data_IF_091324775203
#
_entry.id   IF_091324775203
#
_cell.length_a   1.000
_cell.length_b   1.000
_cell.length_c   1.000
_cell.angle_alpha   90.00
_cell.angle_beta   90.00
_cell.angle_gamma   90.00
#
_symmetry.space_group_name_H-M   'P 1'
#
loop_
_entity.id
_entity.type
_entity.pdbx_description
1 polymer ?
#
# COMPACT_ATOMS: atom_id res chain seq x y z
N UNK A 1 0.87 23.51 -13.04
CA UNK A 1 -0.09 23.24 -12.83
C UNK A 1 0.11 22.44 -11.47
N UNK A 2 -0.09 22.57 -10.22
CA UNK A 2 0.39 21.67 -8.75
C UNK A 2 -0.82 21.37 -7.89
N UNK A 3 -1.10 20.30 -7.92
CA UNK A 3 -2.24 19.53 -6.98
C UNK A 3 -1.79 18.65 -5.61
N UNK A 4 -2.44 18.88 -3.92
CA UNK A 4 -2.37 18.38 -3.20
C UNK A 4 -2.83 17.11 -2.69
N UNK A 5 -2.50 16.38 -1.89
CA UNK A 5 -3.12 15.10 -1.81
C UNK A 5 -2.91 14.62 0.10
N UNK A 6 -3.48 14.04 0.57
CA UNK A 6 -3.09 13.60 1.66
C UNK A 6 -3.49 12.26 1.87
N UNK A 7 -2.61 10.98 2.28
CA UNK A 7 -3.11 9.91 2.50
C UNK A 7 -2.57 9.50 3.50
N UNK A 8 -3.51 8.69 4.59
CA UNK A 8 -2.71 8.26 5.87
C UNK A 8 -2.22 9.00 6.59
N UNK A 9 -2.48 10.82 6.77
CA UNK A 9 -1.86 11.94 7.12
C UNK A 9 -0.91 12.39 6.31
N UNK A 10 0.13 11.48 5.30
CA UNK A 10 1.37 11.93 5.03
C UNK A 10 0.75 12.75 3.48
N UNK A 11 1.08 13.93 3.38
CA UNK A 11 0.50 15.01 2.32
C UNK A 11 2.01 15.11 1.21
N UNK A 12 1.53 15.10 0.12
CA UNK A 12 2.74 15.43 -1.24
C UNK A 12 1.76 16.20 -1.89
N UNK A 13 2.80 16.41 -3.23
CA UNK A 13 2.14 17.22 -4.17
C UNK A 13 2.53 16.86 -6.13
N UNK A 14 1.46 17.10 -6.91
CA UNK A 14 2.02 16.49 -8.12
C UNK A 14 2.17 17.62 -8.72
N UNK A 15 2.97 18.52 -9.72
CA UNK A 15 3.19 19.20 -10.36
C UNK A 15 3.46 19.16 -11.69
N UNK A 16 2.37 19.13 -12.62
CA UNK A 16 2.63 19.29 -13.85
C UNK A 16 3.27 20.10 -14.72
N UNK A 17 4.12 20.18 -15.86
CA UNK A 17 4.21 20.87 -16.87
C UNK A 17 3.47 21.48 -17.58
N UNK A 18 1.93 21.02 -18.19
CA UNK A 18 1.14 21.49 -18.43
C UNK A 18 -0.35 21.98 -18.00
N UNK A 19 -1.23 22.29 -17.87
CA UNK A 19 -2.01 22.50 -17.08
C UNK A 19 -3.17 21.55 -17.58
N UNK A 20 -3.25 20.21 -17.17
CA UNK A 20 -4.76 19.41 -17.01
C UNK A 20 -4.93 18.80 -15.78
N UNK A 21 -6.22 18.38 -16.01
CA UNK A 21 -7.40 18.47 -14.90
C UNK A 21 -7.04 16.71 -14.46
N UNK A 22 -6.10 17.27 -13.12
CA UNK A 22 -5.91 15.86 -12.31
C UNK A 22 -7.07 15.08 -11.81
N UNK A 23 -8.06 15.29 -11.76
CA UNK A 23 -8.90 14.47 -11.48
C UNK A 23 -9.65 13.54 -12.42
N UNK A 24 -9.19 13.95 -13.57
CA UNK A 24 -9.11 12.97 -14.81
C UNK A 24 -8.47 12.34 -15.16
N UNK A 25 -6.92 12.45 -14.99
CA UNK A 25 -6.45 11.61 -15.11
C UNK A 25 -6.00 10.88 -13.33
N UNK A 26 -6.02 11.21 -12.29
CA UNK A 26 -6.10 10.58 -11.14
C UNK A 26 -7.23 10.70 -9.83
N UNK A 27 -8.52 9.54 -11.12
CA UNK A 27 -9.94 10.06 -10.80
C UNK A 27 -9.73 9.30 -9.02
N UNK A 28 -9.05 8.08 -8.78
CA UNK A 28 -9.27 7.73 -7.85
C UNK A 28 -8.19 8.73 -6.24
N UNK A 29 -7.39 9.62 -7.00
CA UNK A 29 -7.28 10.29 -5.49
C UNK A 29 -8.06 11.50 -5.38
N UNK A 30 -9.41 11.99 -6.15
CA UNK A 30 -10.19 12.98 -5.75
C UNK A 30 -10.61 13.26 -4.56
N UNK A 31 -11.07 12.02 -3.72
CA UNK A 31 -11.37 11.58 -1.65
C UNK A 31 -9.81 12.20 -1.14
N UNK A 32 -8.97 11.83 -1.83
CA UNK A 32 -7.66 12.13 -0.75
C UNK A 32 -7.05 13.62 -1.26
N UNK A 33 -7.47 15.00 -2.14
CA UNK A 33 -7.15 15.88 -2.36
C UNK A 33 -7.42 17.12 -1.38
N UNK A 34 -6.23 17.58 -0.77
CA UNK A 34 -6.02 18.32 0.25
C UNK A 34 -5.57 19.87 0.07
N UNK A 35 -5.35 21.08 0.72
CA UNK A 35 -5.30 22.10 0.73
C UNK A 35 -3.24 21.73 1.47
N UNK A 36 -2.52 22.87 0.52
CA UNK A 36 -0.94 22.94 0.50
C UNK A 36 -0.83 22.75 1.87
N UNK A 37 -0.30 21.53 2.22
CA UNK A 37 0.71 21.77 3.75
C UNK A 37 1.03 22.95 4.36
N UNK A 38 2.00 22.50 5.26
CA UNK A 38 2.29 23.59 6.12
C UNK A 38 4.30 23.37 5.70
N UNK A 39 4.66 24.16 5.58
CA UNK A 39 6.08 24.46 5.09
C UNK A 39 7.12 23.16 6.00
N UNK A 40 8.05 22.50 5.43
CA UNK A 40 8.35 21.16 5.72
C UNK A 40 7.37 19.64 6.08
N UNK A 41 6.33 20.04 6.02
CA UNK A 41 5.26 18.96 6.21
C UNK A 41 4.86 18.40 5.03
N UNK A 42 5.46 18.44 4.03
CA UNK A 42 5.58 17.49 2.55
C UNK A 42 6.46 16.49 2.97
N UNK A 43 5.62 15.17 2.58
CA UNK A 43 6.14 13.76 2.06
C UNK A 43 7.53 14.33 1.23
N UNK A 44 7.03 14.29 0.08
CA UNK A 44 7.65 14.88 -1.43
C UNK A 44 7.05 15.63 -2.52
N UNK A 45 7.36 16.02 -3.45
CA UNK A 45 7.05 16.57 -4.45
C UNK A 45 7.77 15.85 -6.09
N UNK A 46 6.17 15.00 -6.63
CA UNK A 46 6.45 14.98 -7.68
C UNK A 46 5.98 16.07 -9.17
N UNK A 47 7.16 16.28 -9.23
CA UNK A 47 7.44 17.02 -10.52
C UNK A 47 7.74 16.84 -12.24
N UNK A 48 6.92 16.67 -13.00
CA UNK A 48 6.74 16.44 -14.21
C UNK A 48 7.79 17.23 -15.19
N UNK A 49 8.84 16.43 -15.81
CA UNK A 49 10.03 17.35 -16.63
C UNK A 49 9.88 16.46 -18.15
N UNK A 50 9.63 17.41 -18.99
CA UNK A 50 9.62 16.78 -20.28
C UNK A 50 10.38 15.86 -21.33
N UNK A 51 11.94 15.97 -20.28
CA UNK A 51 12.45 14.97 -20.70
C UNK A 51 13.70 15.02 -19.05
N UNK A 52 14.31 13.55 -19.08
CA UNK A 52 15.08 13.48 -18.01
C UNK A 52 16.57 13.10 -18.61
N UNK A 53 17.71 13.14 -17.70
CA UNK A 53 19.06 12.62 -18.12
C UNK A 53 18.80 11.21 -18.53
N UNK A 54 19.68 11.11 -19.36
CA UNK A 54 19.61 10.00 -19.88
C UNK A 54 20.82 8.68 -18.91
N UNK A 55 20.55 7.78 -18.97
CA UNK A 55 21.46 7.02 -18.06
C UNK A 55 22.89 6.81 -18.33
N UNK A 56 24.00 7.34 -16.99
CA UNK A 56 25.07 7.17 -17.54
C UNK A 56 25.73 6.58 -16.54
N UNK A 57 25.29 6.53 -15.01
CA UNK A 57 26.50 5.28 -14.34
C UNK A 57 25.24 4.84 -13.60
N UNK A 58 23.84 4.46 -13.68
CA UNK A 58 22.84 3.22 -12.90
C UNK A 58 23.18 2.27 -13.32
N UNK A 59 22.87 1.49 -11.78
CA UNK A 59 23.35 -0.15 -11.70
C UNK A 59 21.52 -0.76 -11.83
N UNK A 60 21.46 -1.32 -12.64
CA UNK A 60 20.27 -2.67 -12.69
C UNK A 60 20.42 -3.30 -11.85
N UNK A 61 19.19 -3.04 -10.50
CA UNK A 61 18.63 -3.75 -9.67
C UNK A 61 17.87 -4.49 -9.82
N UNK A 62 16.71 -4.11 -10.75
CA UNK A 62 15.37 -5.46 -11.11
C UNK A 62 14.83 -5.34 -12.72
N UNK A 63 14.57 -6.23 -12.75
CA UNK A 63 14.05 -6.45 -13.84
C UNK A 63 12.69 -7.38 -13.81
N UNK A 64 11.38 -6.68 -14.06
CA UNK A 64 9.93 -7.48 -13.16
C UNK A 64 8.98 -7.26 -14.39
N UNK A 65 7.98 -7.88 -14.44
CA UNK A 65 6.84 -7.91 -15.50
C UNK A 65 5.82 -8.34 -14.49
N UNK A 66 5.19 -7.39 -14.25
CA UNK A 66 3.86 -7.36 -13.10
C UNK A 66 2.45 -6.35 -13.42
N UNK A 67 1.83 -6.39 -12.29
CA UNK A 67 0.32 -5.39 -12.82
C UNK A 67 0.72 -4.05 -12.95
N UNK A 68 1.64 -3.31 -12.78
CA UNK A 68 2.68 -2.44 -13.20
C UNK A 68 2.54 -1.86 -14.53
N UNK A 69 2.91 -3.26 -15.38
CA UNK A 69 3.91 -3.57 -16.62
C UNK A 69 5.27 -4.03 -16.80
N UNK A 70 6.07 -3.86 -17.00
CA UNK A 70 7.27 -4.41 -17.40
C UNK A 70 8.02 -3.30 -16.87
N UNK A 71 8.90 -3.35 -15.75
CA UNK A 71 9.31 -2.41 -14.72
C UNK A 71 10.96 -2.70 -14.59
N UNK A 72 11.81 -1.75 -14.68
CA UNK A 72 13.33 -1.76 -14.63
C UNK A 72 13.79 -0.73 -13.34
N UNK A 73 14.23 -1.31 -12.78
CA UNK A 73 14.94 -0.14 -11.41
C UNK A 73 16.21 -0.52 -11.58
N UNK A 74 16.40 1.19 -11.14
CA UNK A 74 18.25 1.09 -10.86
C UNK A 74 18.52 2.38 -10.11
N UNK A 75 19.73 1.82 -9.57
CA UNK A 75 20.32 2.91 -8.57
C UNK A 75 20.62 3.46 -9.29
N UNK A 76 20.67 5.17 -9.07
CA UNK A 76 21.73 5.90 -9.87
C UNK A 76 22.91 6.65 -8.18
N UNK A 77 23.30 7.68 -8.80
CA UNK A 77 24.44 8.43 -8.16
C UNK A 77 23.65 8.91 -6.80
N UNK A 78 22.27 9.36 -7.09
CA UNK A 78 21.73 10.35 -6.23
C UNK A 78 20.64 9.80 -5.55
N UNK A 79 20.07 8.23 -6.26
CA UNK A 79 18.61 7.49 -5.63
C UNK A 79 18.60 6.83 -6.74
N UNK A 80 17.38 6.21 -7.09
CA UNK A 80 16.67 5.65 -8.14
C UNK A 80 15.93 6.25 -9.38
N UNK A 81 16.08 5.48 -10.18
CA UNK A 81 15.38 5.92 -11.63
C UNK A 81 14.40 4.45 -11.68
N UNK A 82 13.22 4.35 -11.76
CA UNK A 82 12.44 3.10 -12.29
C UNK A 82 11.91 3.93 -13.43
N UNK A 83 11.65 2.99 -14.83
CA UNK A 83 11.17 2.79 -16.17
C UNK A 83 9.93 1.94 -16.15
N UNK A 84 8.98 2.49 -16.54
CA UNK A 84 7.84 1.75 -16.53
C UNK A 84 7.35 1.88 -18.56
N UNK A 85 7.22 0.66 -18.91
CA UNK A 85 6.64 0.15 -20.61
C UNK A 85 5.35 -0.67 -19.86
N UNK A 86 4.29 -0.41 -21.13
CA UNK A 86 3.32 -1.23 -21.19
C UNK A 86 3.17 -1.70 -22.55
N UNK A 87 2.92 -3.11 -22.59
CA UNK A 87 3.16 -3.92 -23.81
C UNK A 87 4.35 -3.97 -25.16
N UNK A 88 5.44 -3.40 -24.97
CA UNK A 88 6.85 -2.61 -25.45
C UNK A 88 6.49 -1.38 -25.77
N UNK A 89 5.58 -0.82 -24.93
CA UNK A 89 5.10 1.01 -25.51
C UNK A 89 6.19 1.92 -24.80
N UNK A 90 5.53 3.19 -25.19
CA UNK A 90 6.67 4.35 -24.75
C UNK A 90 7.09 3.98 -23.30
N UNK A 91 8.04 4.35 -23.22
CA UNK A 91 9.19 4.23 -21.80
C UNK A 91 8.64 5.35 -20.67
N UNK A 92 7.90 5.43 -19.66
CA UNK A 92 7.51 6.20 -18.33
C UNK A 92 8.74 5.81 -17.72
N UNK A 93 9.18 7.59 -17.21
CA UNK A 93 9.92 7.11 -15.68
C UNK A 93 9.86 7.92 -14.59
N UNK A 94 10.35 7.47 -13.73
CA UNK A 94 10.42 8.41 -12.40
C UNK A 94 11.99 7.98 -11.97
N UNK A 95 12.38 9.25 -11.23
CA UNK A 95 13.67 9.57 -10.92
C UNK A 95 13.32 9.98 -9.36
N UNK A 96 14.28 9.52 -8.25
CA UNK A 96 14.62 10.25 -6.88
C UNK A 96 15.64 10.30 -6.61
N UNK A 97 15.55 10.81 -5.41
CA UNK A 97 16.79 10.88 -4.75
C UNK A 97 16.50 10.08 -3.63
N UNK A 98 18.08 9.68 -2.56
CA UNK A 98 17.53 8.61 -2.30
C UNK A 98 16.89 8.62 -0.73
N UNK A 99 16.25 9.59 -0.26
CA UNK A 99 15.31 10.46 0.65
C UNK A 99 13.87 9.94 0.26
N UNK A 100 13.78 10.05 -1.44
CA UNK A 100 12.42 10.04 -1.58
C UNK A 100 11.38 11.47 -1.63
N UNK A 101 12.16 12.45 -1.47
CA UNK A 101 11.81 13.60 -1.40
C UNK A 101 11.58 14.18 -2.76
N UNK A 102 12.49 13.91 -3.42
CA UNK A 102 12.84 15.32 -4.66
C UNK A 102 12.34 13.76 -5.78
N UNK A 103 11.26 13.90 -6.54
CA UNK A 103 10.30 13.32 -7.19
C UNK A 103 10.44 13.96 -8.57
N UNK A 104 11.28 13.56 -9.78
CA UNK A 104 11.18 13.82 -10.91
C UNK A 104 10.42 13.18 -11.90
N UNK A 105 9.63 13.08 -12.65
CA UNK A 105 8.96 12.01 -13.48
C UNK A 105 8.44 12.89 -15.25
N UNK A 106 8.89 11.89 -16.05
CA UNK A 106 8.46 11.99 -17.36
C UNK A 106 7.66 10.88 -17.82
N UNK A 107 6.33 11.64 -17.87
CA UNK A 107 5.11 10.75 -18.55
C UNK A 107 4.87 10.82 -20.27
N UNK A 108 4.52 10.44 -20.98
CA UNK A 108 4.70 10.01 -22.55
C UNK A 108 2.80 10.11 -22.59
N UNK A 109 1.96 11.01 -22.51
CA UNK A 109 1.17 11.89 -22.66
C UNK A 109 0.56 10.86 -23.79
N UNK A 110 1.08 10.54 -24.72
CA UNK A 110 0.62 9.93 -26.11
C UNK A 110 0.48 8.92 -25.43
N UNK A 111 0.38 8.17 -24.88
CA UNK A 111 0.34 6.92 -24.48
C UNK A 111 -0.96 6.66 -23.80
N UNK A 112 -1.80 5.73 -24.20
CA UNK A 112 -2.77 5.03 -23.26
C UNK A 112 -2.46 4.88 -22.46
N UNK A 113 -1.72 4.20 -21.92
CA UNK A 113 -1.38 3.92 -20.32
C UNK A 113 -0.58 4.99 -19.14
N UNK A 114 -0.34 6.28 -20.17
CA UNK A 114 -0.01 7.53 -19.06
C UNK A 114 -0.90 7.59 -17.44
N UNK A 115 -1.82 7.61 -17.93
CA UNK A 115 -2.66 7.65 -16.18
C UNK A 115 -2.25 6.50 -15.41
N UNK A 116 -2.20 5.67 -16.06
CA UNK A 116 -1.64 3.98 -14.83
C UNK A 116 -0.07 4.59 -14.48
N UNK A 117 0.37 4.91 -15.51
CA UNK A 117 2.12 5.18 -15.41
C UNK A 117 2.41 6.00 -14.16
N UNK A 118 1.16 7.10 -14.11
CA UNK A 118 1.44 8.46 -13.28
C UNK A 118 1.31 7.89 -12.05
N UNK A 119 -0.18 7.38 -11.32
CA UNK A 119 -0.55 6.19 -10.37
C UNK A 119 0.17 4.99 -10.37
N UNK A 120 0.82 4.45 -11.02
CA UNK A 120 1.93 3.75 -10.17
C UNK A 120 3.62 4.32 -10.47
N UNK A 121 3.92 5.44 -11.16
CA UNK A 121 5.00 6.42 -10.04
C UNK A 121 4.70 6.85 -8.72
N UNK A 122 3.30 7.45 -8.30
CA UNK A 122 2.55 7.87 -6.96
C UNK A 122 2.98 6.71 -6.41
N UNK A 123 2.65 5.43 -6.35
CA UNK A 123 2.48 4.02 -5.66
C UNK A 123 3.39 3.50 -4.73
N UNK A 124 4.65 3.27 -6.16
CA UNK A 124 6.22 3.32 -5.49
C UNK A 124 6.81 3.90 -4.76
N UNK A 125 6.68 5.27 -5.05
CA UNK A 125 7.33 6.69 -4.36
C UNK A 125 6.56 7.27 -2.90
N UNK A 126 5.06 7.14 -3.09
CA UNK A 126 4.99 6.84 -1.51
C UNK A 126 5.18 5.85 -0.88
N UNK A 127 4.84 4.49 -1.41
CA UNK A 127 5.29 3.62 -0.48
C UNK A 127 6.74 3.63 -0.11
N UNK A 128 8.00 4.25 -0.60
CA UNK A 128 8.97 4.24 0.21
C UNK A 128 8.91 5.53 0.80
N UNK A 129 8.67 6.52 0.84
CA UNK A 129 8.74 7.76 1.74
C UNK A 129 8.45 7.63 3.14
N UNK A 130 7.21 6.91 3.31
CA UNK A 130 6.15 6.50 4.65
C UNK A 130 7.08 5.84 5.41
N UNK A 131 8.33 4.79 4.63
CA UNK A 131 8.75 3.64 5.61
C UNK A 131 9.60 4.37 6.97
N UNK A 132 10.41 5.27 6.72
CA UNK A 132 11.36 6.34 7.83
C UNK A 132 10.12 6.94 8.71
N UNK A 133 8.90 6.98 8.46
CA UNK A 133 7.67 7.56 9.27
C UNK A 133 6.61 6.84 9.60
N UNK A 134 7.12 5.81 10.02
CA UNK A 134 6.42 4.43 10.60
C UNK A 134 5.18 4.14 9.96
N UNK A 135 5.02 4.30 8.49
CA UNK A 135 4.31 3.89 7.41
C UNK A 135 4.34 2.57 6.65
N UNK A 136 3.53 1.54 6.35
CA UNK A 136 3.66 0.59 5.53
C UNK A 136 2.31 0.76 4.12
N UNK A 137 2.77 0.42 3.05
CA UNK A 137 1.80 0.23 2.25
C UNK A 137 1.73 -1.23 2.13
N UNK A 138 0.25 -1.83 2.11
CA UNK A 138 0.67 -3.14 2.50
C UNK A 138 -0.27 -3.95 1.60
N UNK A 139 0.11 -5.08 0.72
CA UNK A 139 -0.60 -5.60 -0.18
C UNK A 139 -1.56 -6.62 0.51
N UNK A 140 -2.97 -5.84 1.01
CA UNK A 140 -3.62 -6.75 1.74
C UNK A 140 -5.59 -6.33 1.53
N UNK A 141 -6.60 -6.92 2.03
CA UNK A 141 -7.87 -6.24 1.73
C UNK A 141 -8.07 -6.05 2.75
N UNK A 142 -8.89 -5.03 3.29
CA UNK A 142 -9.33 -4.38 4.28
C UNK A 142 -10.79 -4.31 4.02
N UNK A 143 -11.52 -5.25 5.34
CA UNK A 143 -12.78 -4.81 6.15
C UNK A 143 -12.92 -4.00 7.35
N UNK A 144 -14.07 -3.18 7.70
CA UNK A 144 -13.91 -2.51 9.12
C UNK A 144 -15.41 -2.95 9.75
N UNK A 145 -15.35 -3.48 10.54
CA UNK A 145 -16.31 -4.08 11.26
C UNK A 145 -16.33 -3.88 13.01
N UNK A 146 -17.91 -3.61 13.26
CA UNK A 146 -18.05 -2.48 14.48
C UNK A 146 -16.92 -1.57 14.97
N UNK A 147 -16.17 -0.93 13.93
CA UNK A 147 -15.16 0.36 14.38
C UNK A 147 -13.58 -0.69 13.95
N UNK A 148 -13.31 -1.76 13.90
CA UNK A 148 -11.99 -1.86 13.73
C UNK A 148 -11.81 -3.07 12.70
N UNK A 149 -11.09 -2.38 12.10
CA UNK A 149 -10.60 -3.22 10.78
C UNK A 149 -9.32 -4.56 10.81
N UNK A 150 -9.92 -5.70 10.31
CA UNK A 150 -9.59 -6.95 9.72
C UNK A 150 -8.75 -6.69 8.27
N UNK A 151 -7.22 -7.63 8.37
CA UNK A 151 -6.67 -7.31 7.30
C UNK A 151 -6.18 -8.48 6.47
N UNK A 152 -6.44 -8.95 5.36
CA UNK A 152 -6.60 -9.93 4.99
C UNK A 152 -5.43 -10.17 3.98
N UNK A 153 -4.15 -10.86 4.10
CA UNK A 153 -3.25 -11.00 3.21
C UNK A 153 -3.21 -12.52 2.83
N UNK A 154 -1.99 -12.56 1.59
CA UNK A 154 -1.73 -14.22 0.97
C UNK A 154 -1.33 -13.05 -0.72
N UNK A 155 -0.87 -14.20 -0.60
CA UNK A 155 -0.39 -13.83 -2.12
C UNK A 155 -0.98 -13.94 -3.40
N UNK A 156 -0.90 -13.12 -4.37
CA UNK A 156 -1.90 -13.26 -5.78
C UNK A 156 -2.54 -14.09 -5.82
N UNK A 157 -4.11 -13.95 -5.89
CA UNK A 157 -5.12 -15.16 -6.18
C UNK A 157 -4.98 -16.20 -5.16
N UNK A 158 -4.89 -15.81 -3.95
CA UNK A 158 -5.14 -16.57 -2.48
C UNK A 158 -6.82 -16.65 -2.49
N UNK A 159 -6.90 -15.26 -2.52
CA UNK A 159 -8.86 -15.14 -2.41
C UNK A 159 -8.84 -14.26 -0.94
N UNK A 160 -7.96 -13.12 -1.17
CA UNK A 160 -8.01 -12.01 -0.21
C UNK A 160 -9.44 -11.33 -0.70
N UNK A 161 -10.01 -10.66 -1.94
CA UNK A 161 -10.91 -10.31 -2.20
C UNK A 161 -12.30 -10.97 -2.13
N UNK A 162 -11.87 -12.52 -2.31
CA UNK A 162 -13.01 -13.44 -2.10
C UNK A 162 -13.55 -13.34 -0.42
N UNK A 163 -12.61 -13.92 0.54
CA UNK A 163 -12.75 -13.34 1.81
C UNK A 163 -13.26 -12.47 2.27
N UNK A 164 -12.43 -11.37 1.88
CA UNK A 164 -13.37 -9.80 2.09
C UNK A 164 -14.98 -9.59 1.87
N UNK A 165 -15.00 -10.75 0.77
CA UNK A 165 -16.66 -10.10 0.49
C UNK A 165 -17.89 -11.45 0.92
N UNK A 166 -17.12 -12.67 1.64
CA UNK A 166 -17.49 -14.04 2.43
C UNK A 166 -18.00 -12.58 4.22
N UNK A 167 -17.23 -11.50 4.28
CA UNK A 167 -17.13 -11.07 5.68
C UNK A 167 -18.32 -9.80 5.14
N UNK A 168 -18.33 -8.96 3.52
CA UNK A 168 -19.60 -8.20 3.71
C UNK A 168 -20.95 -9.08 3.49
N UNK A 169 -20.67 -10.58 3.34
CA UNK A 169 -22.17 -11.09 2.94
C UNK A 169 -22.70 -11.00 4.68
N UNK A 170 -21.69 -12.27 5.17
CA UNK A 170 -22.28 -13.02 6.46
C UNK A 170 -22.12 -12.13 7.84
N UNK A 171 -21.01 -10.90 8.20
CA UNK A 171 -20.79 -10.38 9.12
C UNK A 171 -21.78 -9.23 8.78
N UNK A 172 -22.69 -9.29 9.96
CA UNK A 172 -23.57 -7.81 9.60
C UNK A 172 -22.68 -6.79 10.23
N UNK A 173 -22.97 -5.58 9.16
CA UNK A 173 -22.63 -4.12 9.67
C UNK A 173 -20.70 -4.17 9.18
N UNK A 174 -19.99 -5.13 8.43
CA UNK A 174 -18.65 -5.15 7.47
C UNK A 174 -19.01 -3.80 6.30
N UNK A 175 -18.00 -3.52 5.86
CA UNK A 175 -18.26 -2.63 5.20
C UNK A 175 -16.27 -2.82 4.59
N UNK A 176 -16.16 -2.37 3.12
CA UNK A 176 -14.79 -2.53 2.95
C UNK A 176 -14.30 -1.14 3.05
N UNK A 177 -12.86 -1.14 3.21
CA UNK A 177 -11.93 0.08 3.19
C UNK A 177 -10.87 0.03 2.11
N UNK A 178 -10.76 -0.95 2.01
CA UNK A 178 -9.84 -0.89 0.71
C UNK A 178 -9.50 -2.35 0.32
N UNK A 179 -9.24 -2.27 -1.20
CA UNK A 179 -9.04 -3.59 -1.65
C UNK A 179 -7.97 -3.89 -2.50
N UNK A 180 -6.50 -3.85 -2.52
CA UNK A 180 -5.05 -4.28 -2.49
C UNK A 180 -4.01 -3.51 -1.81
N UNK A 181 -4.27 -2.10 -1.79
CA UNK A 181 -2.71 -1.29 -1.15
C UNK A 181 -3.54 -0.42 -0.01
N UNK A 182 -3.73 -0.60 0.77
CA UNK A 182 -4.20 0.04 2.22
C UNK A 182 -2.30 0.75 2.48
N UNK A 183 -2.91 1.79 3.76
CA UNK A 183 -1.61 2.10 4.44
C UNK A 183 -1.75 2.13 5.83
N UNK A 184 -1.03 1.27 6.56
CA UNK A 184 -1.07 1.32 7.99
C UNK A 184 0.02 2.59 8.74
N UNK A 185 -0.38 2.44 9.40
CA UNK A 185 0.78 3.51 10.78
C UNK A 185 0.60 2.97 11.64
N UNK A 186 2.08 2.75 12.65
CA UNK A 186 1.98 2.92 13.79
C UNK A 186 2.63 4.07 14.32
N UNK A 187 2.12 4.73 15.78
CA UNK A 187 2.11 5.64 16.32
C UNK A 187 1.96 5.70 17.60
N UNK A 188 3.13 5.27 18.29
CA UNK A 188 3.41 4.54 19.99
C UNK A 188 2.36 3.42 19.95
N UNK A 189 1.57 3.36 20.53
CA UNK A 189 0.70 2.10 20.46
C UNK A 189 -0.34 1.82 19.74
N UNK A 190 -0.15 3.13 18.95
CA UNK A 190 -2.03 3.07 17.79
C UNK A 190 -1.13 2.30 17.05
N UNK A 191 -2.06 1.48 16.24
CA UNK A 191 -2.26 0.37 14.82
C UNK A 191 -3.08 1.22 14.37
N UNK A 192 -3.01 2.18 13.33
CA UNK A 192 -4.38 2.63 12.31
C UNK A 192 -4.26 2.02 10.99
N UNK A 193 -5.20 1.71 10.23
CA UNK A 193 -4.73 1.34 9.14
C UNK A 193 -6.11 2.73 8.20
N UNK A 194 -5.56 2.86 6.86
CA UNK A 194 -6.34 4.13 6.13
C UNK A 194 -6.20 3.38 4.70
N UNK A 195 -7.43 3.64 4.51
CA UNK A 195 -7.69 3.81 2.79
C UNK A 195 -6.83 4.09 1.88
N UNK A 196 -6.86 4.13 0.55
CA UNK A 196 -5.51 4.85 -0.03
C UNK A 196 -6.36 4.81 -1.61
N UNK A 197 -5.64 5.57 -2.83
CA UNK A 197 -5.78 5.77 -3.62
C UNK A 197 -5.56 4.66 -4.60
N UNK A 198 -5.20 3.57 -4.27
CA UNK A 198 -4.68 2.58 -5.09
C UNK A 198 -5.48 1.58 -4.28
N UNK A 199 -6.42 0.95 -5.14
CA UNK A 199 -7.68 -0.69 -4.94
C UNK A 199 -7.40 -1.49 -6.49
N UNK A 200 -7.08 -3.08 -5.85
CA UNK A 200 -7.17 -3.85 -6.83
C UNK A 200 -8.44 -3.93 -7.81
N UNK A 201 -8.42 -4.92 -8.34
CA UNK A 201 -9.94 -5.71 -9.02
C UNK A 201 -11.63 -5.08 -8.93
N UNK A 202 -11.22 -4.83 -7.28
CA UNK A 202 -12.58 -4.20 -6.46
C UNK A 202 -12.53 -2.03 -6.30
N UNK A 203 -13.05 -1.58 -7.05
CA UNK A 203 -12.49 -0.20 -6.96
C UNK A 203 -13.17 0.67 -5.27
N UNK A 204 -12.49 0.58 -4.25
CA UNK A 204 -12.77 0.72 -3.12
C UNK A 204 -11.53 1.96 -2.94
N UNK A 205 -11.69 3.31 -3.12
CA UNK A 205 -10.91 4.83 -2.82
C UNK A 205 -11.55 5.48 -1.69
N UNK A 206 -11.44 4.67 -0.55
CA UNK A 206 -11.89 5.37 0.68
C UNK A 206 -10.55 5.96 1.41
N UNK A 207 -11.34 7.44 1.70
CA UNK A 207 -10.83 8.74 2.51
C UNK A 207 -10.74 8.27 3.58
N UNK A 208 -10.50 7.13 4.95
CA UNK A 208 -11.33 6.65 5.62
C UNK A 208 -10.32 5.80 6.77
N UNK A 209 -10.37 5.62 7.95
CA UNK A 209 -9.20 5.12 8.80
C UNK A 209 -9.76 3.99 9.82
N UNK A 210 -9.50 3.15 10.33
CA UNK A 210 -9.89 1.93 11.59
C UNK A 210 -8.95 1.69 12.09
N UNK A 211 -8.79 1.54 13.69
CA UNK A 211 -7.80 0.66 14.22
C UNK A 211 -8.03 -0.45 14.01
N UNK A 212 -6.21 -1.22 13.81
CA UNK A 212 -6.51 -2.62 13.32
C UNK A 212 -6.61 -3.28 15.06
N UNK A 213 -7.76 -4.47 14.54
CA UNK A 213 -7.95 -5.50 15.16
C UNK A 213 -7.34 -6.55 14.87
N UNK A 214 -6.57 -6.78 14.03
CA UNK A 214 -5.49 -7.54 13.63
C UNK A 214 -5.65 -8.15 11.73
N UNK A 215 -4.72 -8.77 12.23
CA UNK A 215 -4.09 -9.16 10.35
C UNK A 215 -4.02 -10.52 10.56
N UNK A 216 -4.46 -10.86 9.24
CA UNK A 216 -4.89 -12.51 8.71
C UNK A 216 -4.00 -13.17 7.34
N UNK A 217 -3.42 -13.70 7.40
CA UNK A 217 -2.45 -14.90 6.69
C UNK A 217 -3.55 -15.74 5.91
N UNK A 218 -4.18 -15.51 4.88
CA UNK A 218 -5.11 -16.93 4.25
C UNK A 218 -3.88 -17.57 3.27
N UNK A 219 -4.64 -19.01 3.47
CA UNK A 219 -4.11 -19.90 2.82
C UNK A 219 -5.27 -20.80 2.40
N UNK A 220 -4.91 -21.43 1.03
CA UNK A 220 -6.31 -22.00 0.64
C UNK A 220 -5.96 -23.65 1.46
N UNK A 221 -7.09 -24.09 1.66
CA UNK A 221 -6.96 -25.42 2.89
C UNK A 221 -8.25 -26.10 2.14
N UNK A 222 -8.27 -27.30 2.56
CA UNK A 222 -9.59 -28.72 2.43
C UNK A 222 -9.98 -28.21 3.57
N UNK A 223 -10.27 -27.27 4.67
CA UNK A 223 -10.81 -26.92 5.76
C UNK A 223 -10.88 -25.80 6.11
N UNK A 224 -11.61 -25.19 7.39
CA UNK A 224 -11.13 -24.04 7.73
C UNK A 224 -10.80 -23.95 9.25
N UNK A 225 -9.90 -23.54 9.50
CA UNK A 225 -8.85 -23.21 10.97
C UNK A 225 -8.20 -22.33 11.04
N UNK A 226 -8.29 -21.66 12.00
CA UNK A 226 -7.36 -20.59 12.42
C UNK A 226 -6.56 -20.92 13.78
N UNK A 227 -5.05 -20.42 13.18
CA UNK A 227 -4.44 -20.72 14.10
C UNK A 227 -3.74 -19.19 14.57
N UNK A 228 -3.32 -18.60 15.74
CA UNK A 228 -2.34 -17.26 15.86
C UNK A 228 -0.99 -17.71 16.18
N UNK A 229 -0.47 -16.29 15.31
CA UNK A 229 0.95 -16.28 15.23
C UNK A 229 1.64 -15.61 16.26
N UNK A 230 2.88 -15.84 16.83
CA UNK A 230 3.36 -15.10 17.70
C UNK A 230 4.74 -14.90 17.30
N UNK A 231 5.49 -13.96 17.92
CA UNK A 231 6.34 -13.17 17.64
C UNK A 231 7.43 -13.39 16.15
N UNK A 232 8.54 -14.06 15.56
CA UNK A 232 8.76 -14.58 14.17
C UNK A 232 7.61 -15.05 13.38
N UNK A 233 6.84 -15.74 14.00
CA UNK A 233 5.69 -16.27 12.89
C UNK A 233 5.09 -15.35 12.38
N UNK A 234 4.49 -14.28 13.22
CA UNK A 234 3.58 -13.24 12.98
C UNK A 234 4.48 -12.18 11.85
N UNK A 235 5.66 -12.08 12.61
CA UNK A 235 6.14 -11.08 11.44
C UNK A 235 6.64 -12.01 9.84
N UNK A 236 6.93 -13.17 10.16
CA UNK A 236 7.30 -13.74 9.14
C UNK A 236 6.02 -14.05 7.88
N UNK A 237 4.63 -14.16 9.00
CA UNK A 237 3.58 -13.64 8.14
C UNK A 237 3.16 -12.58 7.61
N UNK A 238 3.42 -11.06 7.78
CA UNK A 238 2.94 -9.95 7.44
C UNK A 238 3.97 -9.50 6.82
N UNK A 239 5.66 -9.34 6.93
CA UNK A 239 6.20 -9.73 5.92
C UNK A 239 6.41 -9.68 4.09
N UNK A 240 6.00 -10.30 3.89
CA UNK A 240 5.70 -10.81 2.04
C UNK A 240 4.72 -9.50 1.84
N UNK A 241 3.82 -9.22 2.57
CA UNK A 241 3.21 -8.41 2.32
C UNK A 241 3.49 -6.95 2.13
N UNK A 242 4.47 -6.30 2.68
CA UNK A 242 4.75 -5.03 3.02
C UNK A 242 5.74 -4.48 1.23
N UNK A 243 5.31 -3.05 0.90
CA UNK A 243 5.91 -2.60 -0.04
C UNK A 243 7.38 -1.89 0.41
N UNK A 244 8.60 -2.53 -0.43
CA UNK A 244 9.40 -2.27 0.24
C UNK A 244 11.28 -2.39 -1.06
N UNK A 245 11.73 -1.29 -1.36
CA UNK A 245 12.70 -1.48 -2.31
C UNK A 245 13.89 -2.56 -1.67
N UNK A 246 13.70 -3.43 -1.89
CA UNK A 246 14.66 -5.37 -1.05
C UNK A 246 15.75 -4.43 -1.12
N UNK A 247 16.79 -4.27 -2.22
CA UNK A 247 18.20 -3.42 -2.52
C UNK A 247 18.47 -2.61 -1.69
N UNK A 248 17.52 -1.57 -0.81
CA UNK A 248 17.89 -0.22 0.10
C UNK A 248 17.76 -1.03 1.44
N UNK A 249 18.65 -1.03 2.12
CA UNK A 249 18.92 -1.53 3.48
C UNK A 249 18.46 -0.97 4.49
N UNK A 250 18.06 0.58 4.13
CA UNK A 250 17.99 1.77 5.55
C UNK A 250 16.29 1.54 4.89
N UNK A 251 15.32 1.07 4.02
CA UNK A 251 14.39 1.38 3.61
C UNK A 251 14.22 -0.11 4.49
N UNK A 252 14.71 -1.33 4.18
CA UNK A 252 14.21 -2.23 4.62
C UNK A 252 14.56 -2.26 6.80
N UNK A 253 15.62 -1.72 6.87
CA UNK A 253 15.31 -1.46 8.28
C UNK A 253 14.04 -1.05 8.78
N UNK A 254 13.98 0.60 8.29
CA UNK A 254 12.53 1.17 8.87
C UNK A 254 11.83 0.55 8.75
N UNK A 255 11.54 -0.77 7.68
CA UNK A 255 10.24 -1.29 7.22
C UNK A 255 10.24 -2.44 8.50
N UNK A 256 11.52 -3.33 8.83
CA UNK A 256 11.33 -3.91 10.07
C UNK A 256 11.21 -3.77 11.17
N UNK A 257 11.69 -2.37 11.59
CA UNK A 257 11.48 -2.05 12.97
C UNK A 257 9.60 -1.45 13.16
N UNK A 258 9.20 -0.95 11.78
CA UNK A 258 7.93 -0.66 12.22
C UNK A 258 6.93 -2.16 12.11
N UNK A 259 7.25 -3.17 11.15
CA UNK A 259 6.76 -4.23 11.29
C UNK A 259 6.95 -4.61 12.79
N UNK A 260 8.29 -4.76 13.30
CA UNK A 260 8.18 -5.46 14.71
C UNK A 260 6.97 -5.05 15.66
N UNK A 261 6.93 -3.22 15.36
CA UNK A 261 5.81 -2.85 16.30
C UNK A 261 4.68 -2.72 16.31
N UNK A 262 4.78 -3.36 14.92
CA UNK A 262 2.85 -3.47 14.42
C UNK A 262 2.69 -4.79 14.77
N UNK A 263 3.66 -6.42 14.33
CA UNK A 263 3.22 -6.99 15.21
C UNK A 263 3.59 -7.66 16.22
N UNK A 264 3.58 -6.99 16.94
CA UNK A 264 3.89 -6.36 18.78
C UNK A 264 2.21 -6.10 20.02
N UNK A 265 2.19 -5.36 18.53
CA UNK A 265 0.87 -4.48 19.20
C UNK A 265 -0.48 -4.97 18.91
N UNK A 266 -0.75 -6.10 17.39
CA UNK A 266 -1.59 -5.93 16.76
C UNK A 266 -1.37 -7.91 17.00
N UNK A 267 -2.57 -8.54 17.10
CA UNK A 267 -3.02 -9.84 16.63
C UNK A 267 -2.77 -10.43 15.45
N UNK A 268 -1.50 -10.82 14.99
CA UNK A 268 -1.35 -12.04 13.94
C UNK A 268 -2.17 -13.17 13.76
N UNK A 269 -2.60 -13.45 12.65
CA UNK A 269 -3.43 -15.09 12.84
C UNK A 269 -3.08 -15.35 11.03
N UNK A 270 -3.14 -17.27 11.15
CA UNK A 270 -3.20 -17.30 10.28
C UNK A 270 -4.36 -18.19 9.80
N UNK A 271 -5.19 -18.43 8.35
CA UNK A 271 -6.87 -18.89 8.16
C UNK A 271 -6.00 -20.03 7.36
N UNK A 272 -6.49 -21.43 7.22
CA UNK A 272 -6.54 -21.88 6.68
C UNK A 272 -7.89 -22.11 6.48
N UNK A 273 -8.54 -22.07 4.81
CA UNK A 273 -10.03 -21.67 4.42
C UNK A 273 -10.21 -22.12 2.93
N UNK A 274 -11.01 -22.74 3.06
CA UNK A 274 -12.33 -22.99 1.59
C UNK A 274 -12.97 -21.65 1.69
N UNK A 275 -13.37 -21.02 0.40
CA UNK A 275 -13.90 -20.20 0.06
C UNK A 275 -15.73 -20.07 0.37
N UNK A 276 -15.97 -20.39 1.59
CA UNK A 276 -17.52 -20.21 2.46
C UNK A 276 -17.61 -19.64 3.24
N UNK A 277 -19.03 -19.43 3.97
CA UNK A 277 -19.43 -18.57 4.92
C UNK A 277 -18.69 -19.36 6.19
N UNK A 278 -18.32 -20.32 6.44
CA UNK A 278 -17.49 -20.80 7.99
C UNK A 278 -16.28 -20.32 8.10
N UNK A 279 -15.91 -20.04 6.77
CA UNK A 279 -14.56 -19.83 6.65
C UNK A 279 -14.23 -17.99 7.72
N UNK A 280 -15.41 -17.11 6.75
CA UNK A 280 -15.81 -16.00 7.82
C UNK A 280 -15.99 -15.85 9.31
N UNK A 281 -17.00 -17.06 9.75
CA UNK A 281 -16.84 -17.68 11.12
C UNK A 281 -16.09 -17.75 11.95
N UNK A 282 -15.28 -18.58 11.02
CA UNK A 282 -13.62 -19.37 11.87
C UNK A 282 -12.75 -18.02 11.94
N UNK A 283 -12.71 -17.42 10.96
CA UNK A 283 -11.75 -15.93 11.13
C UNK A 283 -12.29 -15.02 12.19
N UNK A 284 -13.63 -14.86 12.14
CA UNK A 284 -13.83 -13.89 13.08
C UNK A 284 -13.88 -14.24 14.73
N UNK A 285 -14.37 -15.54 14.95
CA UNK A 285 -14.29 -16.42 16.13
C UNK A 285 -12.34 -15.96 16.37
N UNK A 286 -11.44 -16.53 15.74
CA UNK A 286 -10.35 -16.32 15.63
C UNK A 286 -9.48 -15.15 16.27
N UNK A 287 -10.36 -14.31 15.51
CA UNK A 287 -9.79 -12.81 16.02
C UNK A 287 -10.20 -12.15 17.26
N UNK A 288 -11.42 -12.84 17.55
CA UNK A 288 -11.84 -11.93 18.69
C UNK A 288 -11.62 -12.68 19.94
N UNK A 289 -11.52 -14.22 20.23
CA UNK A 289 -11.11 -14.78 21.15
C UNK A 289 -9.66 -14.01 21.81
N UNK A 290 -8.99 -13.39 21.22
CA UNK A 290 -7.62 -12.79 22.25
C UNK A 290 -7.56 -11.66 22.02
N UNK A 291 -8.64 -10.93 22.19
CA UNK A 291 -9.07 -9.46 22.72
C UNK A 291 -9.53 -9.74 24.53
N UNK A 292 -8.20 -9.32 24.60
CA UNK A 292 -9.52 -9.68 26.43
C UNK A 292 -10.37 -8.32 27.32
N UNK A 293 -11.16 -9.08 27.32
CA UNK A 293 -12.39 -8.20 27.66
C UNK A 293 -11.77 -6.37 28.83
N UNK A 294 -10.74 -6.04 28.74
CA UNK A 294 -10.45 -5.14 29.69
C UNK A 294 -10.03 -3.51 29.34
N UNK A 295 -10.73 -3.43 27.71
CA UNK A 295 -10.83 -1.95 27.78
C UNK A 295 -12.41 -1.77 27.53
N UNK A 296 -12.81 -1.63 28.68
CA UNK A 296 -14.43 -1.17 29.23
C UNK A 296 -13.95 -0.55 31.08
N UNK A 297 -13.19 0.26 31.14
CA UNK A 297 -13.20 1.23 32.48
C UNK A 297 -13.10 2.42 32.31
#
# INVERSE_FOLDING_TARGET
>A
MTEHYTVADFSFAVTLLEERDLDMLLPSFRSFRSKAPAEGDKLFELVEHASLPPREADVLLDDDSNDMGHTLLYRTPSGYRIEFDYDGGPVHVVETDAGFDDVRAMVRWDDRFAKTALSSMLRIVFAQAILPHGGLSMHSSVVVNEGQAFMFMGKSGTGKSTHSRLWLTHVEGSWLLNDDNPIVRVTGEDVVVYGSPWSGKTHCYRNESAPVAGIVRLRQAPRNRFRVCEDIAAFSAVLPGCSVLRQDMRLHEALCETLAALTELTLVGELECLPDREAAEVCRRGMTIVIPSEAKG
#
